data_IF_620916382983
#
_entry.id   IF_620916382983
#
_cell.length_a   1.000
_cell.length_b   1.000
_cell.length_c   1.000
_cell.angle_alpha   90.00
_cell.angle_beta   90.00
_cell.angle_gamma   90.00
#
_symmetry.space_group_name_H-M   'P 1'
#
loop_
_entity.id
_entity.type
_entity.pdbx_description
1 polymer ?
#
# COMPACT_ATOMS: atom_id res chain seq x y z
N UNK A 1 -20.08 8.73 -5.43
CA UNK A 1 -20.78 10.25 -5.59
C UNK A 1 -19.62 10.99 -4.78
N UNK A 2 -18.93 10.96 -3.40
CA UNK A 2 -18.36 12.58 -2.88
C UNK A 2 -17.06 12.99 -3.75
N UNK A 3 -16.36 11.63 -4.20
CA UNK A 3 -15.42 12.21 -5.33
C UNK A 3 -15.67 12.90 -6.44
N UNK A 4 -16.92 12.19 -7.04
CA UNK A 4 -17.55 13.23 -7.99
C UNK A 4 -17.76 14.37 -8.03
N UNK A 5 -18.81 14.23 -6.57
CA UNK A 5 -18.82 16.19 -6.00
C UNK A 5 -17.59 17.04 -6.39
N UNK A 6 -16.58 16.23 -5.70
CA UNK A 6 -15.65 17.33 -5.57
C UNK A 6 -14.91 17.58 -7.34
N UNK A 7 -14.52 16.31 -7.96
CA UNK A 7 -13.83 16.69 -9.13
C UNK A 7 -14.29 17.78 -10.07
N UNK A 8 -15.72 17.60 -10.04
CA UNK A 8 -16.79 18.30 -10.89
C UNK A 8 -17.61 19.25 -10.14
N UNK A 9 -17.39 19.91 -9.70
CA UNK A 9 -18.01 20.90 -8.57
C UNK A 9 -19.19 21.77 -9.31
N UNK A 10 -18.96 21.70 -10.24
CA UNK A 10 -20.24 22.51 -11.10
C UNK A 10 -21.22 21.48 -11.50
N UNK A 11 -21.38 20.56 -11.80
CA UNK A 11 -22.15 19.75 -12.47
C UNK A 11 -23.53 20.02 -11.76
N UNK A 12 -24.78 19.89 -13.02
CA UNK A 12 -25.77 19.80 -12.37
C UNK A 12 -26.82 18.75 -11.60
N UNK A 13 -25.80 17.53 -11.96
CA UNK A 13 -26.24 16.07 -11.19
C UNK A 13 -25.82 16.14 -9.61
N UNK A 14 -24.75 17.59 -9.31
CA UNK A 14 -24.79 17.41 -7.93
C UNK A 14 -25.96 17.78 -6.77
N UNK A 15 -27.03 18.13 -7.32
CA UNK A 15 -28.33 18.45 -6.44
C UNK A 15 -29.04 17.75 -6.48
N UNK A 16 -29.28 16.45 -7.72
CA UNK A 16 -29.71 15.36 -7.39
C UNK A 16 -29.02 14.49 -6.11
N UNK A 17 -27.68 14.12 -6.54
CA UNK A 17 -26.67 13.57 -5.77
C UNK A 17 -27.04 13.93 -4.08
N UNK A 18 -25.99 15.04 -3.87
CA UNK A 18 -26.23 15.73 -2.41
C UNK A 18 -27.37 15.24 -1.95
N UNK A 19 -28.99 15.03 -1.99
CA UNK A 19 -29.90 14.64 -1.54
C UNK A 19 -29.52 13.26 -1.15
N UNK A 20 -28.65 12.19 -1.59
CA UNK A 20 -28.25 10.64 -1.44
C UNK A 20 -27.29 10.57 -1.09
N UNK A 21 -26.26 11.63 -0.69
CA UNK A 21 -24.66 11.88 0.46
C UNK A 21 -25.02 11.51 1.82
N UNK A 22 -24.24 10.96 2.21
CA UNK A 22 -24.28 10.72 3.42
C UNK A 22 -24.23 12.16 4.04
N UNK A 23 -24.19 12.93 5.16
CA UNK A 23 -23.61 13.70 5.76
C UNK A 23 -22.32 14.02 5.86
N UNK A 24 -21.44 13.26 5.63
CA UNK A 24 -20.00 13.68 5.41
C UNK A 24 -19.67 14.34 4.29
N UNK A 25 -18.86 15.57 4.08
CA UNK A 25 -19.33 16.61 3.35
C UNK A 25 -18.04 16.56 1.83
N UNK A 26 -17.11 15.26 1.98
CA UNK A 26 -15.84 15.36 1.41
C UNK A 26 -15.47 13.96 1.50
N UNK A 27 -14.99 13.38 0.38
CA UNK A 27 -14.08 12.10 0.64
C UNK A 27 -13.32 12.12 0.85
N UNK A 28 -12.09 12.17 1.58
CA UNK A 28 -11.40 12.31 2.88
C UNK A 28 -11.99 12.13 4.11
N UNK A 29 -12.32 13.01 4.42
CA UNK A 29 -13.55 12.49 5.71
C UNK A 29 -14.25 11.56 5.88
N UNK A 30 -14.64 10.84 4.81
CA UNK A 30 -15.68 9.74 4.64
C UNK A 30 -13.97 8.49 4.75
N UNK A 31 -13.07 8.77 3.54
CA UNK A 31 -11.93 7.50 4.02
C UNK A 31 -11.55 7.42 5.24
N UNK A 32 -11.00 8.61 5.31
CA UNK A 32 -10.72 8.94 7.44
C UNK A 32 -11.61 8.10 8.36
N UNK A 33 -13.07 8.03 8.22
CA UNK A 33 -13.91 7.76 9.34
C UNK A 33 -13.98 6.34 9.01
N UNK A 34 -14.07 5.80 7.86
CA UNK A 34 -14.00 4.38 7.96
C UNK A 34 -12.79 3.89 7.97
N UNK A 35 -11.79 4.53 7.75
CA UNK A 35 -10.16 4.39 7.93
C UNK A 35 -9.98 4.28 9.66
N UNK A 36 -11.06 4.94 10.57
CA UNK A 36 -11.03 4.52 12.15
C UNK A 36 -11.64 3.29 12.24
N UNK A 37 -12.80 3.42 11.79
CA UNK A 37 -13.65 2.39 12.09
C UNK A 37 -13.51 0.88 11.97
N UNK A 38 -12.23 0.68 11.22
CA UNK A 38 -10.93 -0.91 11.32
C UNK A 38 -11.59 -1.20 12.42
N UNK A 39 -11.02 0.13 13.82
CA UNK A 39 -10.08 -1.13 14.58
C UNK A 39 -11.17 0.12 15.78
N UNK A 40 -12.47 0.66 15.62
CA UNK A 40 -12.94 0.81 16.54
C UNK A 40 -13.78 -0.03 17.63
N UNK A 41 -13.78 -1.32 17.35
CA UNK A 41 -14.08 -2.32 18.32
C UNK A 41 -13.04 -2.92 18.65
N UNK A 42 -12.93 -2.75 20.28
CA UNK A 42 -12.11 -2.92 20.85
C UNK A 42 -11.78 -4.43 21.02
N UNK A 43 -12.94 -4.86 21.10
CA UNK A 43 -13.62 -6.32 21.41
C UNK A 43 -13.43 -7.32 20.07
N UNK A 44 -13.46 -7.49 19.24
CA UNK A 44 -13.42 -7.86 17.78
C UNK A 44 -12.61 -7.71 17.09
N UNK A 45 -11.65 -6.42 17.27
CA UNK A 45 -10.36 -5.97 17.14
C UNK A 45 -10.21 -5.41 15.88
N UNK A 46 -9.88 -6.46 14.68
CA UNK A 46 -9.46 -5.94 12.92
C UNK A 46 -11.21 -6.01 12.18
N UNK A 47 -11.61 -4.90 11.55
CA UNK A 47 -12.92 -5.47 11.15
C UNK A 47 -13.06 -5.32 9.87
N UNK A 48 -12.74 -6.67 9.10
CA UNK A 48 -12.73 -7.15 8.06
C UNK A 48 -13.88 -6.03 6.79
N UNK A 49 -14.66 -5.97 6.92
CA UNK A 49 -15.69 -5.57 6.45
C UNK A 49 -15.61 -4.14 5.77
N UNK A 50 -15.02 -3.31 7.15
CA UNK A 50 -14.81 -1.96 7.18
C UNK A 50 -13.50 -1.63 6.55
N UNK A 51 -12.84 -2.81 6.77
CA UNK A 51 -11.03 -2.91 5.85
C UNK A 51 -11.19 -2.67 4.58
N UNK A 52 -12.30 -3.80 3.27
CA UNK A 52 -12.93 -3.62 2.40
C UNK A 52 -13.38 -2.76 2.02
N UNK A 53 -14.32 -1.99 2.76
CA UNK A 53 -15.07 -0.35 2.10
C UNK A 53 -13.92 0.55 2.32
N UNK A 54 -13.36 1.03 2.81
CA UNK A 54 -11.45 1.45 3.01
C UNK A 54 -11.13 1.38 1.85
N UNK A 55 -10.80 0.02 1.44
CA UNK A 55 -9.97 -0.27 0.10
C UNK A 55 -10.65 0.30 -1.29
N UNK A 56 -11.79 0.03 -1.00
CA UNK A 56 -13.04 0.67 -2.19
C UNK A 56 -13.11 2.27 -2.46
N UNK A 57 -13.10 2.61 -1.46
CA UNK A 57 -13.26 4.12 -1.13
C UNK A 57 -11.53 4.58 -1.53
N UNK A 58 -10.42 4.53 -0.85
CA UNK A 58 -9.15 4.78 -1.88
C UNK A 58 -8.85 4.31 -3.46
N UNK A 59 -9.68 3.27 -3.60
CA UNK A 59 -9.35 3.24 -5.15
C UNK A 59 -10.44 3.94 -6.03
N UNK A 60 -11.78 4.08 -5.17
CA UNK A 60 -12.55 5.23 -6.11
C UNK A 60 -11.87 6.43 -5.98
N UNK A 61 -11.56 7.08 -4.97
CA UNK A 61 -10.91 8.12 -4.62
C UNK A 61 -9.71 8.54 -5.77
N UNK A 62 -8.90 7.43 -6.44
CA UNK A 62 -8.01 7.27 -7.01
C UNK A 62 -8.51 7.65 -8.60
N UNK A 63 -9.45 6.70 -9.06
CA UNK A 63 -10.01 6.60 -10.39
C UNK A 63 -10.65 7.88 -10.93
N UNK A 64 -11.14 9.11 -9.43
CA UNK A 64 -11.83 9.66 -9.90
C UNK A 64 -11.25 11.15 -9.72
N UNK A 65 -10.10 11.22 -8.61
CA UNK A 65 -9.04 12.25 -8.49
C UNK A 65 -7.51 11.60 -8.66
N UNK A 66 -7.32 11.03 -10.20
CA UNK A 66 -5.72 11.08 -10.41
C UNK A 66 -4.99 11.37 -10.13
N UNK A 67 -5.04 13.22 -10.28
CA UNK A 67 -4.05 14.30 -10.12
C UNK A 67 -4.02 14.71 -8.40
N UNK A 68 -4.84 14.25 -7.98
CA UNK A 68 -4.89 14.73 -6.36
C UNK A 68 -3.75 14.70 -5.49
N UNK A 69 -3.00 14.79 -4.95
CA UNK A 69 -1.34 15.32 -4.49
C UNK A 69 -2.05 14.09 -2.92
N UNK A 70 -2.50 13.38 -2.65
CA UNK A 70 -3.13 12.49 -1.76
C UNK A 70 -3.79 10.93 -2.42
N UNK A 71 -3.77 11.09 -3.61
CA UNK A 71 -3.91 10.04 -4.52
C UNK A 71 -2.72 8.47 -4.17
N UNK A 72 -1.49 8.74 -4.45
CA UNK A 72 -0.91 8.02 -4.20
C UNK A 72 -0.56 7.52 -3.01
N UNK A 73 -0.96 8.24 -1.70
CA UNK A 73 -0.88 8.04 -0.34
C UNK A 73 -2.62 6.74 0.00
N UNK A 74 -3.27 7.36 -0.40
CA UNK A 74 -4.78 6.49 -0.56
C UNK A 74 -4.18 5.27 -1.07
N UNK A 75 -3.95 4.82 -2.66
CA UNK A 75 -3.56 3.94 -2.86
C UNK A 75 -2.75 2.73 -2.11
N UNK A 76 -1.92 3.82 -1.61
CA UNK A 76 -0.57 2.97 -0.44
C UNK A 76 -1.45 2.54 0.28
N UNK A 77 -2.36 3.36 0.80
CA UNK A 77 -3.17 2.43 2.48
C UNK A 77 -3.90 1.19 2.11
N UNK A 78 -4.37 1.58 0.78
CA UNK A 78 -5.30 0.74 0.55
C UNK A 78 -4.84 -1.02 -0.35
N UNK A 79 -3.24 -0.90 -0.28
CA UNK A 79 -2.40 -2.42 -0.61
C UNK A 79 -2.24 -2.48 0.60
N UNK A 80 -1.94 -1.52 1.47
CA UNK A 80 -1.38 -2.14 2.91
C UNK A 80 -2.57 -3.32 3.63
N UNK A 81 -3.75 -2.08 3.59
CA UNK A 81 -5.02 -3.15 4.15
C UNK A 81 -5.35 -4.27 3.19
N UNK A 82 -5.02 -4.12 1.75
CA UNK A 82 -5.35 -5.28 0.99
C UNK A 82 -4.27 -6.63 1.42
N UNK A 83 -3.27 -6.12 2.20
CA UNK A 83 -2.28 -7.16 2.41
C UNK A 83 -2.50 -7.56 3.95
N UNK A 84 -2.99 -6.82 4.67
CA UNK A 84 -3.45 -7.61 6.04
C UNK A 84 -4.58 -8.19 5.87
N UNK A 85 -5.61 -8.12 5.12
CA UNK A 85 -7.17 -8.89 4.88
C UNK A 85 -6.24 -9.77 3.83
N UNK A 86 -5.37 -10.34 3.57
CA UNK A 86 -4.78 -11.26 2.72
C UNK A 86 -5.02 -11.57 1.33
N UNK A 87 -5.47 -10.23 1.08
CA UNK A 87 -5.78 -10.38 -0.27
C UNK A 87 -4.90 -9.47 -1.51
N UNK A 88 -4.02 -10.61 -1.57
CA UNK A 88 -2.14 -10.39 -1.73
C UNK A 88 -2.02 -9.71 -3.59
N UNK A 89 -2.76 -9.98 -4.26
CA UNK A 89 -3.05 -10.15 -5.68
C UNK A 89 -3.45 -8.54 -5.86
N UNK A 90 -4.47 -7.93 -5.01
CA UNK A 90 -4.80 -6.75 -5.00
C UNK A 90 -3.98 -5.74 -4.21
N UNK A 91 -3.14 -6.09 -3.55
CA UNK A 91 -2.11 -5.73 -3.05
C UNK A 91 -1.19 -4.94 -3.91
N UNK A 92 -0.24 -6.02 -4.32
CA UNK A 92 0.26 -6.62 -5.52
C UNK A 92 -0.06 -5.53 -6.33
N UNK A 93 -1.53 -5.53 -7.39
CA UNK A 93 -1.86 -4.23 -8.07
C UNK A 93 -2.09 -2.84 -7.92
N UNK A 94 -2.20 -2.69 -6.45
CA UNK A 94 -2.25 -0.87 -6.25
C UNK A 94 -0.50 -0.89 -5.91
N UNK A 95 0.19 -1.52 -5.63
CA UNK A 95 1.78 -1.46 -5.81
C UNK A 95 2.28 -1.02 -7.33
N UNK A 96 1.98 -1.70 -7.90
CA UNK A 96 1.70 -1.52 -9.40
C UNK A 96 1.46 0.25 -9.57
N UNK A 97 -0.01 0.28 -9.90
CA UNK A 97 -0.28 1.05 -9.64
C UNK A 97 0.34 2.60 -9.34
N UNK A 98 0.64 2.29 -8.30
CA UNK A 98 1.96 3.81 -7.73
C UNK A 98 3.10 3.88 -8.01
N UNK A 99 3.88 2.54 -9.15
CA UNK A 99 4.83 2.31 -9.54
C UNK A 99 5.08 2.90 -11.46
N UNK A 100 3.47 2.69 -11.69
CA UNK A 100 3.11 2.90 -12.77
C UNK A 100 3.05 4.26 -12.99
N UNK A 101 1.68 4.45 -12.35
CA UNK A 101 0.96 6.25 -12.16
C UNK A 101 2.11 7.16 -11.75
N UNK A 102 2.74 6.93 -10.60
CA UNK A 102 3.24 7.84 -9.81
C UNK A 102 4.99 7.54 -9.43
N UNK A 103 5.68 7.58 -10.62
CA UNK A 103 6.78 7.13 -10.39
C UNK A 103 8.19 7.72 -10.13
N UNK A 104 7.17 9.16 -9.31
CA UNK A 104 8.12 10.09 -9.32
C UNK A 104 7.91 10.62 -7.87
N UNK A 105 6.24 10.10 -7.00
CA UNK A 105 5.86 10.02 -5.34
C UNK A 105 7.08 8.69 -4.70
N UNK A 106 7.29 9.73 -3.74
CA UNK A 106 8.02 8.55 -2.60
C UNK A 106 7.59 7.53 -2.46
N UNK A 107 6.02 7.03 -2.36
CA UNK A 107 5.42 5.81 -2.24
C UNK A 107 6.05 4.75 -3.53
N UNK A 108 6.63 5.32 -4.64
CA UNK A 108 6.69 4.88 -5.67
C UNK A 108 8.12 3.23 -5.17
N UNK A 109 9.19 3.58 -4.75
CA UNK A 109 10.13 2.64 -4.63
C UNK A 109 9.76 2.30 -3.46
N UNK A 110 8.99 2.41 -2.38
CA UNK A 110 8.33 1.64 -1.18
C UNK A 110 7.22 0.51 -1.26
N UNK A 111 6.88 1.31 -2.32
CA UNK A 111 5.76 0.05 -3.08
C UNK A 111 6.48 -1.23 -3.98
N UNK A 112 7.41 -0.81 -4.37
CA UNK A 112 8.41 -1.88 -5.46
C UNK A 112 9.36 -2.44 -4.36
N UNK A 113 10.22 -1.82 -2.70
CA UNK A 113 10.29 -2.64 -1.88
C UNK A 113 9.46 -3.61 -1.42
N UNK A 114 8.10 -2.98 -0.79
CA UNK A 114 7.10 -3.77 -0.35
C UNK A 114 6.39 -5.58 -1.25
N UNK A 115 6.17 -5.24 -2.42
CA UNK A 115 6.27 -6.33 -3.44
C UNK A 115 7.25 -7.23 -2.90
N UNK A 116 8.72 -7.14 -3.15
CA UNK A 116 9.78 -7.95 -2.39
C UNK A 116 9.60 -8.61 -0.95
N UNK A 117 9.17 -7.32 -0.56
CA UNK A 117 9.34 -7.86 1.15
C UNK A 117 7.70 -8.73 1.17
N UNK A 118 6.95 -8.83 0.65
CA UNK A 118 5.78 -9.60 0.46
C UNK A 118 5.94 -11.17 0.23
N UNK A 119 6.85 -11.30 -0.95
CA UNK A 119 7.07 -11.95 -1.37
C UNK A 119 8.28 -12.91 -0.52
N UNK A 120 9.00 -12.47 0.03
CA UNK A 120 10.11 -12.75 1.27
C UNK A 120 9.38 -13.37 2.55
N UNK A 121 8.69 -12.60 3.12
CA UNK A 121 8.14 -12.83 4.33
C UNK A 121 6.86 -13.84 4.47
N UNK A 122 5.63 -13.09 3.13
CA UNK A 122 4.22 -13.78 3.72
C UNK A 122 4.64 -14.34 2.80
N UNK A 123 4.56 -14.61 1.31
CA UNK A 123 4.41 -15.72 1.01
C UNK A 123 5.34 -16.61 0.58
N UNK A 124 6.67 -16.21 1.02
CA UNK A 124 7.71 -17.26 1.31
C UNK A 124 8.73 -18.08 -0.37
N UNK A 125 8.49 -17.34 -1.24
CA UNK A 125 8.81 -17.10 -2.80
C UNK A 125 9.93 -16.23 -2.68
N UNK A 126 11.11 -17.21 -2.44
CA UNK A 126 12.39 -16.65 -2.52
C UNK A 126 12.72 -16.04 -4.17
N UNK A 127 12.11 -16.63 -5.23
CA UNK A 127 12.44 -16.07 -6.66
C UNK A 127 11.97 -15.19 -6.75
N UNK A 128 10.61 -14.24 -6.52
CA UNK A 128 9.83 -13.01 -6.93
C UNK A 128 10.81 -12.29 -5.84
N UNK A 129 10.48 -12.83 -4.51
CA UNK A 129 11.62 -11.62 -3.70
C UNK A 129 13.06 -11.29 -4.38
N UNK A 130 13.19 -12.46 -4.47
CA UNK A 130 15.12 -11.60 -5.05
C UNK A 130 14.33 -10.82 -6.59
N UNK A 131 13.88 -11.21 -7.60
CA UNK A 131 13.34 -10.20 -8.36
C UNK A 131 13.44 -8.85 -8.19
N UNK A 132 12.28 -8.70 -7.41
CA UNK A 132 11.59 -7.49 -6.50
C UNK A 132 12.67 -6.70 -5.81
N UNK A 133 13.76 -7.61 -5.08
CA UNK A 133 14.49 -6.42 -4.56
C UNK A 133 15.61 -6.17 -5.23
N UNK A 134 15.89 -7.00 -6.48
CA UNK A 134 16.98 -6.23 -7.60
C UNK A 134 16.27 -5.45 -8.47
N UNK A 135 15.33 -5.39 -9.13
CA UNK A 135 14.78 -4.31 -9.58
C UNK A 135 14.42 -3.00 -8.57
N UNK A 136 14.09 -3.17 -7.32
CA UNK A 136 14.73 -2.05 -6.47
C UNK A 136 15.96 -1.63 -5.98
N UNK A 137 16.74 -1.94 -6.14
CA UNK A 137 18.42 -1.93 -5.98
C UNK A 137 18.60 -1.27 -7.12
N UNK A 138 18.40 -1.21 -8.44
CA UNK A 138 18.44 -1.13 -9.77
C UNK A 138 17.92 0.28 -9.87
N UNK A 139 16.36 0.18 -9.59
CA UNK A 139 15.95 1.79 -9.52
C UNK A 139 16.38 2.93 -8.66
N UNK A 140 16.68 2.43 -7.57
CA UNK A 140 16.40 2.89 -6.40
C UNK A 140 18.00 2.27 -5.84
N UNK A 141 18.93 2.61 -5.81
CA UNK A 141 20.36 2.68 -5.70
C UNK A 141 20.33 3.23 -3.86
N UNK A 142 19.95 4.64 -3.96
CA UNK A 142 20.27 5.88 -2.79
C UNK A 142 19.18 5.99 -2.04
N UNK A 143 18.01 5.27 -2.43
CA UNK A 143 16.84 4.99 -1.56
C UNK A 143 17.58 4.31 0.15
N UNK A 144 16.61 5.20 0.98
CA UNK A 144 16.88 5.02 2.56
C UNK A 144 16.56 3.11 2.47
N UNK A 145 15.72 2.58 2.02
CA UNK A 145 15.68 1.19 2.21
C UNK A 145 17.15 0.02 1.28
N UNK A 146 18.14 0.73 0.66
CA UNK A 146 18.58 0.00 0.40
C UNK A 146 19.39 -0.75 0.19
N UNK A 147 20.37 -0.69 1.58
CA UNK A 147 20.54 -1.70 2.72
C UNK A 147 19.95 -2.57 3.11
N UNK A 148 18.98 -2.13 3.08
CA UNK A 148 17.96 -3.40 3.74
C UNK A 148 17.59 -4.16 2.98
N UNK A 149 16.91 -3.81 1.62
CA UNK A 149 16.47 -4.42 0.02
C UNK A 149 18.32 -5.64 0.15
N UNK A 150 19.40 -4.99 0.26
CA UNK A 150 20.67 -5.34 -0.11
C UNK A 150 20.31 -6.92 1.04
N UNK A 151 20.56 -6.35 1.99
CA UNK A 151 20.82 -7.27 3.49
C UNK A 151 19.34 -8.76 3.85
N UNK A 152 18.18 -8.07 2.88
CA UNK A 152 17.22 -9.33 3.08
C UNK A 152 17.23 -10.12 1.51
N UNK A 153 17.73 -9.70 0.54
CA UNK A 153 18.39 -10.19 -0.62
C UNK A 153 19.43 -11.29 -0.40
N UNK A 154 20.18 -10.63 0.38
CA UNK A 154 21.40 -12.02 0.85
C UNK A 154 20.91 -12.92 1.40
N UNK A 155 19.94 -12.64 2.08
CA UNK A 155 19.17 -13.74 3.32
C UNK A 155 18.11 -15.11 2.45
N UNK A 156 17.97 -14.89 1.39
CA UNK A 156 16.76 -15.12 1.15
C UNK A 156 16.94 -16.55 0.75
N UNK A 157 16.59 -17.36 1.49
CA UNK A 157 16.04 -18.96 1.54
C UNK A 157 17.15 -19.31 2.47
N UNK A 158 17.82 -18.96 3.48
CA UNK A 158 18.75 -19.17 4.66
C UNK A 158 18.00 -18.96 6.06
N UNK A 159 18.27 -20.29 6.98
CA UNK A 159 17.46 -20.17 8.05
C UNK A 159 17.86 -19.11 9.37
N UNK A 160 17.14 -18.83 9.92
CA UNK A 160 18.08 -17.66 11.37
C UNK A 160 19.17 -18.22 11.76
N UNK A 161 19.36 -19.59 11.83
CA UNK A 161 20.44 -20.02 12.57
C UNK A 161 21.97 -19.99 11.23
N UNK A 162 21.40 -19.87 10.22
CA UNK A 162 22.26 -19.68 9.37
C UNK A 162 22.55 -18.07 9.25
N UNK A 163 22.07 -17.19 9.19
CA UNK A 163 22.17 -15.61 9.17
C UNK A 163 22.54 -15.00 10.11
N UNK A 164 22.67 -15.71 11.71
CA UNK A 164 22.86 -15.51 13.06
C UNK A 164 24.37 -15.72 12.87
N UNK A 165 24.47 -17.37 12.41
CA UNK A 165 26.04 -17.63 12.14
C UNK A 165 26.85 -16.87 11.31
N UNK A 166 26.32 -16.06 10.43
CA UNK A 166 26.89 -15.51 9.35
C UNK A 166 27.30 -14.15 9.74
N UNK A 167 26.13 -13.30 10.47
CA UNK A 167 26.71 -12.22 11.27
C UNK A 167 27.43 -12.39 12.82
N UNK A 168 27.86 -13.47 13.23
CA UNK A 168 28.80 -13.70 14.35
C UNK A 168 30.15 -14.16 13.22
N UNK A 169 30.40 -14.64 12.69
CA UNK A 169 31.47 -14.33 11.89
C UNK A 169 32.28 -12.96 11.22
N UNK A 170 31.43 -12.30 10.94
CA UNK A 170 31.37 -10.80 10.42
C UNK A 170 32.08 -10.33 11.50
N UNK A 171 31.54 -10.32 12.74
CA UNK A 171 31.93 -9.49 13.97
C UNK A 171 33.16 -10.08 14.84
N UNK A 172 33.48 -11.29 14.07
CA UNK A 172 34.82 -11.72 14.61
C UNK A 172 36.00 -11.07 14.11
N UNK A 173 35.45 -10.49 12.59
CA UNK A 173 36.55 -10.13 11.86
C UNK A 173 37.37 -8.72 11.78
#
# INVERSE_FOLDING_TARGET
ALCYVKAYPNDPKIAELSSKLPKINNPEEYILEIGKSIFADTTTGFNEKNAMVYVDACEAYAMVLPKDAQTPEYIFKAAETSNTLKTYEKSFSLYDWIIDKYPTHERAPISLFMKGFLFDGTLKDSANASKYYTEFLTKYPNNSFAKDAELLKSNLGKSDEQVLDELMKKKAQ
#
